data_IF_979200720362
#
_entry.id   IF_979200720362
#
_cell.length_a   1.000
_cell.length_b   1.000
_cell.length_c   1.000
_cell.angle_alpha   90.00
_cell.angle_beta   90.00
_cell.angle_gamma   90.00
#
_symmetry.space_group_name_H-M   'P 1'
#
loop_
_entity.id
_entity.type
_entity.pdbx_description
1 polymer ?
#
# COMPACT_ATOMS: atom_id res chain seq x y z
N UNK A 1 -3.14 4.89 -25.76
CA UNK A 1 -3.24 6.16 -25.07
C UNK A 1 -1.85 6.82 -24.33
N UNK A 2 -1.89 7.90 -24.84
CA UNK A 2 -0.80 8.51 -24.08
C UNK A 2 -1.05 9.62 -22.84
N UNK A 3 -1.15 8.62 -21.71
CA UNK A 3 -1.75 9.66 -20.57
C UNK A 3 -0.50 10.39 -19.71
N UNK A 4 -0.74 11.49 -19.04
CA UNK A 4 0.47 12.33 -18.75
C UNK A 4 0.42 12.20 -17.09
N UNK A 5 1.62 12.29 -16.35
CA UNK A 5 2.02 11.46 -15.40
C UNK A 5 2.25 10.12 -14.63
N UNK A 6 2.36 9.16 -15.81
CA UNK A 6 2.43 8.12 -15.37
C UNK A 6 4.15 7.89 -14.72
N UNK A 7 3.57 7.08 -13.70
CA UNK A 7 4.40 6.91 -12.80
C UNK A 7 5.69 5.79 -13.20
N UNK A 8 5.49 5.12 -14.41
CA UNK A 8 6.09 4.12 -15.09
C UNK A 8 7.39 4.43 -15.37
N UNK A 9 8.20 5.32 -15.20
CA UNK A 9 9.99 5.70 -15.50
C UNK A 9 10.50 4.47 -14.55
N UNK A 10 11.76 4.44 -14.86
CA UNK A 10 12.74 3.54 -14.41
C UNK A 10 13.10 4.66 -13.35
N UNK A 11 13.46 4.43 -12.27
CA UNK A 11 13.89 5.05 -10.92
C UNK A 11 12.61 5.71 -9.90
N UNK A 12 11.33 5.79 -10.19
CA UNK A 12 10.15 6.53 -10.02
C UNK A 12 9.50 5.37 -9.53
N UNK A 13 9.05 4.18 -9.97
CA UNK A 13 7.81 3.07 -9.67
C UNK A 13 8.68 2.69 -8.37
N UNK A 14 10.12 1.80 -8.58
CA UNK A 14 11.06 1.51 -7.72
C UNK A 14 10.78 2.19 -6.76
N UNK A 15 10.84 3.57 -6.43
CA UNK A 15 11.48 4.01 -5.31
C UNK A 15 9.97 4.17 -4.66
N UNK A 16 9.05 4.67 -5.23
CA UNK A 16 7.44 3.66 -4.49
C UNK A 16 7.24 2.84 -4.10
N UNK A 17 8.07 1.79 -4.99
CA UNK A 17 7.66 0.34 -4.32
C UNK A 17 8.24 0.16 -3.16
N UNK A 18 9.42 0.52 -3.25
CA UNK A 18 10.15 0.38 -2.14
C UNK A 18 9.62 0.88 -0.84
N UNK A 19 8.42 2.01 -0.94
CA UNK A 19 8.28 2.40 0.23
C UNK A 19 6.62 1.53 0.82
N UNK A 20 6.31 0.83 0.30
CA UNK A 20 4.89 -0.25 0.09
C UNK A 20 4.51 -0.90 0.97
N UNK A 21 4.36 -0.62 2.31
CA UNK A 21 4.32 -1.86 3.74
C UNK A 21 3.14 -2.87 3.00
N UNK A 22 3.75 -4.03 3.52
CA UNK A 22 2.80 -5.42 3.42
C UNK A 22 1.29 -5.15 3.77
N UNK A 23 0.61 -5.43 2.57
CA UNK A 23 -1.10 -5.14 2.38
C UNK A 23 -2.14 -6.17 1.38
N UNK A 24 -3.33 -6.22 2.45
CA UNK A 24 -3.70 -7.52 1.87
C UNK A 24 -4.88 -6.65 0.35
N UNK A 25 -5.41 -5.23 0.57
CA UNK A 25 -6.28 -4.19 -0.11
C UNK A 25 -5.09 -3.42 -0.65
N UNK A 26 -5.34 -3.07 -2.00
CA UNK A 26 -4.80 -1.77 -2.85
C UNK A 26 -5.64 -1.12 -3.06
N UNK A 27 -5.71 0.27 -2.94
CA UNK A 27 -6.52 1.66 -3.75
C UNK A 27 -5.94 2.24 -4.34
N UNK A 28 -5.98 2.65 -5.62
CA UNK A 28 -5.46 3.61 -6.48
C UNK A 28 -6.55 4.61 -7.11
N UNK A 29 -7.23 5.51 -6.05
CA UNK A 29 -8.03 6.25 -6.90
C UNK A 29 -8.23 7.21 -7.56
N UNK A 30 -6.62 7.19 -8.18
CA UNK A 30 -6.32 8.42 -9.33
C UNK A 30 -5.47 7.68 -10.04
N UNK A 31 -5.89 6.74 -11.17
CA UNK A 31 -5.46 5.31 -11.25
C UNK A 31 -4.37 6.08 -12.78
N UNK A 32 -5.07 6.01 -13.52
CA UNK A 32 -4.42 7.03 -14.46
C UNK A 32 -3.71 5.63 -15.92
N UNK A 33 -2.33 5.19 -16.12
CA UNK A 33 -2.32 3.98 -16.47
C UNK A 33 -1.68 3.03 -15.46
N UNK A 34 -1.69 3.59 -14.36
CA UNK A 34 -1.82 2.09 -13.18
C UNK A 34 -0.12 1.88 -12.50
N UNK A 35 0.88 2.65 -12.70
CA UNK A 35 1.87 1.95 -12.93
C UNK A 35 2.53 1.61 -11.49
N UNK A 36 1.79 2.07 -10.98
CA UNK A 36 2.45 1.07 -9.22
C UNK A 36 1.38 -0.07 -9.18
N UNK A 37 -0.15 0.09 -9.38
CA UNK A 37 -0.86 -1.10 -9.43
C UNK A 37 -0.34 -2.25 -10.78
N UNK A 38 0.63 -1.79 -11.62
CA UNK A 38 0.67 -2.95 -12.60
C UNK A 38 2.07 -3.78 -12.12
N UNK A 39 3.24 -2.98 -11.51
CA UNK A 39 4.42 -3.83 -11.51
C UNK A 39 4.82 -3.56 -10.09
N UNK A 40 3.77 -3.35 -8.85
CA UNK A 40 4.01 -4.36 -7.65
C UNK A 40 3.52 -5.41 -7.90
N UNK A 41 3.51 -6.07 -6.67
CA UNK A 41 3.21 -7.47 -6.49
C UNK A 41 1.45 -7.17 -6.69
N UNK A 42 0.72 -8.21 -6.95
CA UNK A 42 -0.20 -7.90 -6.85
C UNK A 42 -1.06 -8.23 -5.34
N UNK A 43 -2.04 -7.68 -5.14
CA UNK A 43 -2.41 -7.68 -3.34
C UNK A 43 -3.38 -8.31 -3.56
N UNK A 44 -3.79 -9.20 -2.50
CA UNK A 44 -4.76 -10.39 -2.76
C UNK A 44 -6.77 -9.08 -3.28
N UNK A 45 -6.60 -8.32 -3.21
CA UNK A 45 -7.90 -7.01 -3.46
C UNK A 45 -7.42 -6.31 -4.20
N UNK A 46 -7.66 -5.54 -5.26
CA UNK A 46 -7.13 -3.88 -5.73
C UNK A 46 -8.11 -3.23 -6.21
N UNK A 47 -8.86 -2.02 -5.83
CA UNK A 47 -9.57 -1.13 -6.01
C UNK A 47 -8.57 -0.12 -7.31
N UNK A 48 -9.12 -0.10 -8.21
CA UNK A 48 -8.06 0.86 -9.11
C UNK A 48 -9.47 1.99 -9.63
N UNK A 49 -9.20 3.37 -9.17
CA UNK A 49 -10.32 4.38 -10.13
C UNK A 49 -9.36 5.11 -10.47
N UNK A 50 -10.85 5.61 -11.86
CA UNK A 50 -10.46 6.88 -12.24
C UNK A 50 -11.68 7.65 -12.70
N UNK A 51 -11.81 9.30 -12.60
CA UNK A 51 -12.71 10.11 -12.60
C UNK A 51 -13.35 9.68 -14.37
N UNK A 52 -11.88 10.00 -15.25
CA UNK A 52 -11.74 9.59 -16.79
C UNK A 52 -12.61 8.14 -16.85
N UNK A 53 -14.27 7.87 -17.48
CA UNK A 53 -14.67 7.05 -18.09
C UNK A 53 -13.87 6.31 -19.46
N UNK A 54 -12.82 6.94 -19.82
CA UNK A 54 -12.27 6.60 -20.87
C UNK A 54 -10.78 5.56 -20.57
N UNK A 55 -10.37 6.08 -19.19
CA UNK A 55 -9.05 5.38 -18.89
C UNK A 55 -9.98 4.14 -18.13
N UNK A 56 -10.76 3.83 -17.29
CA UNK A 56 -11.55 2.57 -16.86
C UNK A 56 -11.91 1.82 -17.91
N UNK A 57 -12.46 2.05 -19.06
CA UNK A 57 -12.72 1.49 -20.23
C UNK A 57 -11.34 0.65 -21.18
N UNK A 58 -10.35 1.95 -21.43
CA UNK A 58 -8.77 1.89 -21.51
C UNK A 58 -9.00 0.39 -20.47
N UNK A 59 -8.93 0.01 -19.10
CA UNK A 59 -8.29 -0.75 -18.52
C UNK A 59 -9.36 -2.10 -18.57
N UNK A 60 -10.38 -2.19 -18.61
CA UNK A 60 -11.48 -3.39 -18.94
C UNK A 60 -11.52 -3.53 -19.92
N UNK A 61 -11.20 -3.07 -21.06
CA UNK A 61 -10.46 -3.59 -22.75
C UNK A 61 -9.04 -4.48 -22.62
N UNK A 62 -8.59 -3.83 -21.94
CA UNK A 62 -7.07 -4.35 -21.28
C UNK A 62 -7.05 -5.92 -20.44
N UNK A 63 -7.97 -6.01 -19.55
CA UNK A 63 -8.59 -7.05 -19.12
C UNK A 63 -8.91 -8.14 -19.62
N UNK A 64 -9.89 -7.77 -20.25
CA UNK A 64 -10.73 -8.72 -21.58
C UNK A 64 -9.56 -9.26 -22.53
N UNK A 65 -8.50 -8.56 -23.18
CA UNK A 65 -7.80 -9.09 -24.15
C UNK A 65 -6.63 -9.90 -23.29
N UNK A 66 -7.12 -11.37 -24.11
CA UNK A 66 -6.78 -12.59 -23.47
C UNK A 66 -5.03 -12.49 -23.56
N UNK A 67 -4.13 -12.32 -23.53
CA UNK A 67 -2.73 -12.10 -23.58
C UNK A 67 -3.06 -11.86 -22.01
N UNK A 68 -2.15 -13.12 -21.43
CA UNK A 68 -1.93 -13.19 -19.79
C UNK A 68 -1.06 -12.10 -19.11
N UNK A 69 -0.31 -11.73 -19.85
CA UNK A 69 0.59 -10.78 -19.63
C UNK A 69 0.29 -9.68 -19.47
N UNK A 70 -1.22 -9.18 -19.02
CA UNK A 70 -2.00 -7.91 -19.07
C UNK A 70 -2.37 -7.86 -18.15
N UNK A 71 -3.32 -8.85 -17.67
CA UNK A 71 -4.60 -9.18 -16.77
C UNK A 71 -3.64 -9.24 -15.33
N UNK A 72 -4.09 -8.21 -14.50
CA UNK A 72 -3.99 -8.04 -13.11
C UNK A 72 -5.04 -8.82 -12.24
N UNK A 73 -4.68 -9.92 -11.67
CA UNK A 73 -5.84 -10.58 -11.08
C UNK A 73 -6.53 -10.15 -9.63
N UNK A 74 -7.38 -10.27 -9.74
CA UNK A 74 -8.35 -9.68 -7.99
C UNK A 74 -8.79 -7.94 -7.87
N UNK A 75 -8.73 -7.58 -9.51
CA UNK A 75 -8.68 -6.09 -9.44
C UNK A 75 -10.14 -5.68 -9.91
N UNK A 76 -10.70 -4.59 -9.38
CA UNK A 76 -12.55 -4.15 -9.94
C UNK A 76 -11.66 -2.66 -10.51
N UNK A 77 -12.02 -2.65 -11.19
CA UNK A 77 -12.04 -0.83 -11.50
C UNK A 77 -13.39 -0.43 -11.50
N UNK A 78 -13.47 1.22 -11.10
CA UNK A 78 -14.69 1.82 -10.99
C UNK A 78 -14.38 3.36 -11.43
N UNK A 79 -15.03 3.57 -12.36
CA UNK A 79 -15.15 5.10 -13.06
C UNK A 79 -15.98 6.15 -11.31
N UNK A 80 -15.02 7.16 -10.84
CA UNK A 80 -15.87 7.62 -10.22
C UNK A 80 -14.76 8.98 -9.50
N UNK A 81 -15.28 9.63 -8.61
CA UNK A 81 -14.93 10.93 -8.13
C UNK A 81 -14.18 10.18 -6.63
N UNK A 82 -13.11 10.22 -6.85
CA UNK A 82 -11.74 9.93 -5.18
C UNK A 82 -12.07 10.70 -4.23
N UNK A 83 -12.50 11.95 -4.01
CA UNK A 83 -13.26 12.37 -2.74
C UNK A 83 -14.35 11.71 -2.03
N UNK A 84 -15.23 11.78 -3.04
CA UNK A 84 -16.30 11.16 -3.36
C UNK A 84 -16.33 9.66 -2.40
N UNK A 85 -15.67 8.75 -3.12
CA UNK A 85 -15.23 7.24 -2.57
C UNK A 85 -14.85 7.21 -1.75
N UNK A 86 -13.65 7.92 -1.12
CA UNK A 86 -12.80 8.10 0.19
C UNK A 86 -13.63 8.88 1.40
N UNK A 87 -14.42 9.08 1.26
CA UNK A 87 -15.45 10.42 2.52
C UNK A 87 -16.35 9.02 2.46
N UNK A 88 -17.32 8.33 1.63
CA UNK A 88 -18.10 7.52 1.84
C UNK A 88 -17.80 5.77 1.91
N UNK A 89 -16.64 5.73 2.15
CA UNK A 89 -15.87 4.03 2.12
C UNK A 89 -15.73 3.99 3.35
N UNK A 90 -15.20 2.73 4.13
CA UNK A 90 -14.76 2.65 5.46
C UNK A 90 -13.55 1.29 4.56
N UNK A 91 -12.25 1.74 5.41
CA UNK A 91 -11.50 0.81 5.36
C UNK A 91 -10.55 0.04 6.57
N UNK A 92 -9.69 -0.58 6.38
CA UNK A 92 -9.31 -1.53 7.86
C UNK A 92 -7.87 -1.20 7.48
N UNK A 93 -6.93 -1.72 8.68
CA UNK A 93 -5.57 -1.78 8.60
C UNK A 93 -5.12 -1.92 8.02
N UNK A 94 -5.28 -3.36 6.86
CA UNK A 94 -4.81 -3.79 5.91
C UNK A 94 -5.00 -3.43 4.37
N UNK A 95 -5.35 -2.21 4.20
CA UNK A 95 -5.77 -1.73 3.57
C UNK A 95 -4.64 -0.48 2.91
N UNK A 96 -4.35 -0.57 2.19
CA UNK A 96 -3.26 0.51 1.67
C UNK A 96 -3.69 1.40 0.29
N UNK A 97 -3.41 2.29 0.42
CA UNK A 97 -3.94 3.60 -0.81
C UNK A 97 -2.92 4.37 -1.11
N UNK A 98 -2.67 4.36 -2.33
CA UNK A 98 -1.67 5.35 -3.20
C UNK A 98 -2.35 6.04 -3.97
N UNK A 99 -2.20 7.40 -3.40
CA UNK A 99 -2.78 8.98 -4.06
C UNK A 99 -1.41 9.68 -5.08
N UNK A 100 -2.18 9.63 -6.30
CA UNK A 100 -1.37 10.56 -7.54
C UNK A 100 -2.06 11.45 -8.03
N UNK A 101 -2.85 12.14 -7.29
CA UNK A 101 -3.64 13.19 -7.90
C UNK A 101 -3.12 14.27 -8.82
N UNK A 102 -4.28 14.37 -9.63
CA UNK A 102 -3.54 15.75 -10.82
C UNK A 102 -2.63 16.81 -9.54
N UNK A 103 -1.35 17.09 -9.63
CA UNK A 103 -0.78 18.10 -8.84
C UNK A 103 -1.26 19.26 -8.99
N UNK A 104 -1.63 20.30 -7.87
CA UNK A 104 -1.70 21.54 -8.01
C UNK A 104 -1.26 22.46 -8.99
N UNK A 105 -2.03 23.16 -9.46
CA UNK A 105 -2.19 24.33 -10.57
C UNK A 105 -1.02 25.06 -10.90
N UNK A 106 -0.25 26.02 -9.88
CA UNK A 106 0.97 26.39 -9.26
C UNK A 106 2.30 25.94 -9.50
N UNK A 107 1.54 24.37 -9.21
CA UNK A 107 3.37 23.36 -9.09
C UNK A 107 3.80 23.08 -10.82
N UNK A 108 2.85 23.23 -11.78
CA UNK A 108 2.80 23.35 -12.99
C UNK A 108 3.52 24.15 -14.18
N UNK A 109 4.09 23.19 -15.16
CA UNK A 109 4.70 24.35 -15.82
C UNK A 109 3.42 24.87 -17.22
N UNK A 110 2.24 24.28 -17.24
CA UNK A 110 1.33 24.48 -18.16
C UNK A 110 0.12 24.03 -17.04
N UNK A 111 -0.89 24.67 -17.65
CA UNK A 111 -2.43 25.20 -17.25
C UNK A 111 -3.17 23.97 -17.12
N UNK A 112 -3.43 22.87 -18.25
CA UNK A 112 -4.22 21.87 -18.63
C UNK A 112 -3.56 21.03 -18.77
N UNK A 113 -3.40 19.64 -18.08
CA UNK A 113 -3.01 18.50 -18.28
C UNK A 113 -3.84 17.12 -18.12
N UNK A 114 -4.88 17.45 -17.29
CA UNK A 114 -5.87 16.21 -17.73
C UNK A 114 -7.28 16.95 -17.80
N UNK A 115 -7.76 15.99 -18.39
CA UNK A 115 -9.39 16.46 -18.63
C UNK A 115 -10.13 17.00 -17.46
N UNK A 116 -9.99 16.36 -15.92
CA UNK A 116 -10.17 16.34 -14.74
C UNK A 116 -9.08 17.05 -13.64
N UNK A 117 -8.96 18.69 -13.78
CA UNK A 117 -8.26 19.03 -13.32
C UNK A 117 -8.36 19.15 -11.22
N UNK A 118 -8.17 19.28 -10.49
CA UNK A 118 -8.58 19.36 -9.06
C UNK A 118 -8.09 21.18 -8.89
N UNK A 119 -8.71 21.67 -7.86
CA UNK A 119 -8.95 23.17 -7.39
C UNK A 119 -8.59 22.88 -5.86
N UNK A 120 -7.85 24.18 -5.95
CA UNK A 120 -7.16 23.84 -4.20
C UNK A 120 -8.21 23.42 -2.75
N UNK A 121 -9.33 23.69 -3.39
CA UNK A 121 -10.65 23.90 -2.15
C UNK A 121 -10.76 22.01 -2.61
N UNK A 122 -10.75 21.02 -3.80
CA UNK A 122 -10.57 19.96 -3.57
C UNK A 122 -9.58 19.32 -3.16
N UNK A 123 -8.44 19.86 -3.07
CA UNK A 123 -7.16 19.63 -3.10
C UNK A 123 -7.26 19.54 -1.48
N UNK A 124 -7.72 20.38 -0.69
CA UNK A 124 -7.92 21.03 0.95
C UNK A 124 -9.04 19.26 1.03
N UNK A 125 -10.29 19.22 0.78
CA UNK A 125 -11.06 18.44 0.49
C UNK A 125 -10.11 17.10 0.77
N UNK A 126 -9.50 16.60 -0.34
CA UNK A 126 -9.09 15.65 -0.32
C UNK A 126 -8.02 15.26 1.42
N UNK A 127 -6.95 15.89 1.33
CA UNK A 127 -6.18 16.16 2.65
C UNK A 127 -6.79 16.04 3.96
N UNK A 128 -8.12 16.50 4.07
CA UNK A 128 -8.93 16.57 5.68
C UNK A 128 -9.63 15.26 5.32
N UNK A 129 -9.81 14.59 4.33
CA UNK A 129 -10.36 12.98 4.08
C UNK A 129 -9.48 12.11 4.85
N UNK A 130 -8.03 12.23 4.08
CA UNK A 130 -7.17 11.07 3.91
C UNK A 130 -6.17 11.28 5.24
N UNK A 131 -6.42 12.07 6.18
CA UNK A 131 -5.80 12.22 7.68
C UNK A 131 -7.03 11.59 8.51
N UNK A 132 -8.07 11.79 8.15
CA UNK A 132 -8.92 10.49 8.86
C UNK A 132 -9.06 9.24 9.06
N UNK A 133 -8.23 8.42 7.74
CA UNK A 133 -8.41 7.22 7.60
C UNK A 133 -7.79 6.22 8.17
N UNK A 134 -8.44 5.10 8.55
CA UNK A 134 -7.99 3.93 9.67
C UNK A 134 -6.68 3.22 9.19
N UNK A 135 -6.32 3.61 7.74
CA UNK A 135 -5.07 3.01 7.12
C UNK A 135 -4.10 3.34 6.30
N UNK A 136 -3.06 2.24 5.60
CA UNK A 136 -1.56 3.12 5.21
C UNK A 136 -2.23 4.24 3.72
N UNK A 137 -1.45 4.98 3.92
CA UNK A 137 -2.28 6.24 2.79
C UNK A 137 -0.87 6.59 2.32
N UNK A 138 -0.76 6.72 1.28
CA UNK A 138 0.89 7.21 0.68
C UNK A 138 0.19 8.59 -0.61
N UNK A 139 0.21 9.64 -0.64
CA UNK A 139 0.47 10.56 -1.51
C UNK A 139 1.93 10.88 -2.00
N UNK A 140 1.63 11.04 -3.60
CA UNK A 140 2.45 12.03 -4.51
C UNK A 140 2.37 13.03 -4.84
N UNK A 141 3.19 13.92 -4.90
CA UNK A 141 2.86 14.81 -5.62
C UNK A 141 4.00 15.95 -5.54
N UNK A 142 4.35 17.14 -5.79
CA UNK A 142 5.13 17.99 -5.99
C UNK A 142 5.37 18.76 -4.22
N UNK A 143 6.62 19.42 -3.56
CA UNK A 143 6.19 20.54 -2.48
C UNK A 143 5.73 21.36 -2.84
N UNK A 144 5.03 21.93 -1.73
CA UNK A 144 4.06 23.08 -1.93
C UNK A 144 3.44 23.12 -0.57
N UNK A 145 3.52 24.52 0.06
CA UNK A 145 2.90 24.89 0.57
C UNK A 145 1.74 24.35 1.52
N UNK A 146 0.84 23.94 1.06
CA UNK A 146 -0.68 23.66 1.43
C UNK A 146 -0.34 21.83 1.86
N UNK A 147 0.43 21.16 1.08
CA UNK A 147 0.97 20.07 1.33
C UNK A 147 1.76 19.86 2.84
N UNK A 148 2.84 20.54 3.11
CA UNK A 148 3.60 20.48 3.84
C UNK A 148 2.28 21.00 5.17
N UNK A 149 1.83 21.50 4.62
CA UNK A 149 1.35 22.05 6.04
C UNK A 149 0.58 21.05 6.89
N UNK A 150 -0.46 20.72 5.82
CA UNK A 150 -1.80 19.18 6.34
C UNK A 150 -0.74 18.00 6.34
N UNK A 151 0.34 17.95 5.85
CA UNK A 151 0.75 16.40 5.79
C UNK A 151 2.49 16.78 6.84
N UNK A 152 2.14 18.04 7.98
CA UNK A 152 3.60 17.68 8.57
C UNK A 152 3.81 16.95 9.76
N UNK A 153 2.98 16.23 9.75
CA UNK A 153 3.24 14.73 10.78
C UNK A 153 3.49 13.47 10.29
N UNK A 154 3.56 13.86 8.89
CA UNK A 154 3.47 12.55 7.74
C UNK A 154 5.37 12.34 7.42
N UNK A 155 5.76 11.00 7.58
CA UNK A 155 7.10 11.04 6.89
C UNK A 155 7.01 11.55 5.41
N UNK A 156 7.76 12.39 4.79
CA UNK A 156 8.01 12.01 3.30
C UNK A 156 9.80 11.74 2.89
N UNK A 157 9.33 10.98 1.90
CA UNK A 157 11.04 10.91 1.17
C UNK A 157 11.05 11.92 -0.63
N UNK A 158 12.02 12.30 -0.71
CA UNK A 158 12.33 13.10 -2.04
C UNK A 158 12.75 12.71 -2.78
N UNK A 159 12.36 12.22 -4.26
CA UNK A 159 13.26 11.34 -5.31
C UNK A 159 12.93 12.31 -6.60
N UNK A 160 14.23 11.72 -7.33
CA UNK A 160 14.42 12.82 -8.76
C UNK A 160 13.62 11.70 -9.32
N UNK A 161 13.03 12.22 -10.58
CA UNK A 161 12.28 11.50 -11.60
C UNK A 161 12.61 12.37 -12.58
N UNK A 162 12.67 12.11 -14.05
CA UNK A 162 12.35 13.29 -15.16
C UNK A 162 11.56 13.41 -15.84
N UNK A 163 10.72 14.14 -16.72
CA UNK A 163 10.01 14.60 -17.73
C UNK A 163 10.11 14.16 -19.11
N UNK A 164 9.08 14.19 -19.49
CA UNK A 164 8.77 13.43 -20.93
C UNK A 164 9.71 14.38 -21.71
N UNK A 165 10.48 15.53 -21.26
CA UNK A 165 11.24 16.45 -21.73
C UNK A 165 13.09 16.07 -21.54
N UNK A 166 12.96 14.78 -19.93
CA UNK A 166 14.26 14.71 -19.79
C UNK A 166 14.71 15.50 -18.95
N UNK A 167 13.81 16.69 -18.59
CA UNK A 167 14.35 17.43 -17.51
C UNK A 167 14.23 16.78 -15.78
N UNK A 168 15.39 16.69 -15.19
CA UNK A 168 15.21 16.30 -13.68
C UNK A 168 14.05 17.17 -13.10
N UNK A 169 12.72 16.13 -12.45
CA UNK A 169 12.66 17.24 -11.34
C UNK A 169 12.16 16.44 -10.17
N UNK A 170 12.75 16.97 -8.59
CA UNK A 170 11.97 16.56 -7.17
C UNK A 170 10.96 16.27 -7.64
N UNK A 171 10.05 14.64 -6.90
CA UNK A 171 8.86 14.67 -6.52
C UNK A 171 8.95 14.35 -5.00
N UNK A 172 8.15 15.00 -4.18
CA UNK A 172 7.97 14.40 -2.69
C UNK A 172 6.66 12.73 -2.88
N UNK A 173 7.00 12.22 -1.45
CA UNK A 173 5.89 11.51 -1.49
C UNK A 173 5.87 11.33 -0.13
N UNK A 174 4.80 11.51 0.47
CA UNK A 174 3.93 11.42 1.76
C UNK A 174 3.38 10.36 2.59
N UNK A 175 4.05 9.88 3.13
CA UNK A 175 3.07 8.72 4.14
C UNK A 175 2.78 8.63 5.13
N UNK A 176 1.70 8.13 5.67
CA UNK A 176 1.18 8.33 7.07
C UNK A 176 1.94 6.97 8.15
N UNK A 177 2.45 6.24 7.77
CA UNK A 177 3.23 5.12 8.41
C UNK A 177 4.34 4.91 8.33
N UNK A 178 5.17 4.73 9.31
CA UNK A 178 6.92 4.67 9.71
C UNK A 178 7.44 4.00 8.72
N UNK A 179 9.14 4.03 8.55
CA UNK A 179 9.32 3.41 7.36
C UNK A 179 9.57 1.76 7.76
N UNK A 180 9.00 1.19 6.72
CA UNK A 180 8.40 -0.35 6.11
C UNK A 180 9.59 -1.26 6.58
N UNK A 181 9.55 -2.22 8.26
CA UNK A 181 10.51 -2.85 7.56
C UNK A 181 10.21 -4.39 7.36
N UNK A 182 9.10 -4.59 6.82
CA UNK A 182 9.22 -5.30 5.47
C UNK A 182 8.28 -4.58 4.09
N UNK A 183 8.47 -5.09 2.96
CA UNK A 183 8.27 -4.97 2.01
C UNK A 183 6.96 -5.51 1.19
N UNK A 184 6.12 -5.10 0.99
CA UNK A 184 5.23 -5.67 0.04
C UNK A 184 5.69 -6.58 -1.35
N UNK A 185 6.92 -5.71 -2.09
CA UNK A 185 7.82 -6.50 -3.41
C UNK A 185 9.02 -6.03 -2.91
N UNK A 186 9.78 -7.19 -2.93
CA UNK A 186 10.82 -7.03 -2.94
C UNK A 186 11.73 -6.58 -4.05
N UNK A 187 11.39 -7.61 -5.28
CA UNK A 187 11.73 -7.19 -6.67
C UNK A 187 12.37 -5.74 -6.95
N UNK A 188 11.87 -4.81 -6.73
CA UNK A 188 12.79 -3.73 -6.45
C UNK A 188 13.94 -3.32 -5.56
N UNK A 189 14.36 -4.02 -4.63
CA UNK A 189 14.94 -3.71 -3.89
C UNK A 189 16.24 -3.33 -3.66
N UNK A 190 16.28 -1.80 -3.43
CA UNK A 190 17.78 -0.99 -3.75
C UNK A 190 17.79 -0.01 -4.00
N UNK A 191 18.31 1.21 -3.45
CA UNK A 191 18.37 2.73 -3.66
C UNK A 191 19.02 2.92 -5.10
N UNK A 192 19.44 2.03 -5.95
CA UNK A 192 19.56 2.43 -7.44
C UNK A 192 20.20 1.51 -8.50
N UNK A 193 20.12 1.97 -9.55
CA UNK A 193 20.32 0.45 -10.42
C UNK A 193 21.24 -0.52 -10.09
N UNK A 194 22.85 -0.01 -9.76
CA UNK A 194 23.72 -0.83 -9.23
C UNK A 194 23.33 -1.83 -7.98
N UNK A 195 22.46 -1.27 -7.25
CA UNK A 195 21.93 -2.27 -5.93
C UNK A 195 21.58 -2.76 -5.93
N UNK A 196 20.49 -2.52 -6.59
CA UNK A 196 19.09 -3.69 -7.60
C UNK A 196 19.74 -4.76 -8.09
N UNK A 197 20.61 -4.52 -9.25
CA UNK A 197 21.48 -5.50 -9.75
C UNK A 197 21.96 -6.10 -9.11
N UNK A 198 22.59 -5.49 -8.00
CA UNK A 198 23.68 -6.99 -6.87
C UNK A 198 22.71 -7.65 -6.11
N UNK A 199 21.41 -7.12 -5.69
CA UNK A 199 20.80 -7.97 -5.19
C UNK A 199 19.78 -8.78 -5.69
N UNK A 200 19.18 -8.98 -7.00
CA UNK A 200 18.63 -9.79 -7.87
C UNK A 200 19.80 -10.83 -8.17
N UNK A 201 20.89 -10.57 -8.67
CA UNK A 201 21.74 -11.63 -8.80
C UNK A 201 22.22 -12.43 -7.67
N UNK A 202 22.31 -11.55 -6.39
CA UNK A 202 22.79 -12.24 -4.97
C UNK A 202 21.39 -13.43 -5.23
N UNK A 203 19.80 -13.24 -4.83
CA UNK A 203 18.65 -13.88 -4.87
C UNK A 203 19.06 -14.87 -6.04
N UNK A 204 19.18 -14.67 -6.89
CA UNK A 204 19.09 -15.66 -8.53
C UNK A 204 20.20 -16.77 -8.06
N UNK A 205 21.26 -16.34 -7.42
CA UNK A 205 22.18 -17.23 -7.22
C UNK A 205 21.93 -18.22 -6.14
N UNK A 206 21.88 -17.99 -4.91
CA UNK A 206 20.91 -18.50 -4.06
C UNK A 206 19.88 -19.38 -4.90
N UNK A 207 18.77 -19.14 -5.40
CA UNK A 207 17.79 -19.65 -5.83
C UNK A 207 17.92 -21.19 -6.43
N UNK A 208 19.10 -21.00 -7.33
CA UNK A 208 20.39 -21.85 -8.35
C UNK A 208 20.79 -22.91 -7.12
N UNK A 209 21.39 -21.98 -6.18
CA UNK A 209 22.05 -23.32 -5.41
C UNK A 209 20.93 -23.86 -4.12
N UNK A 210 19.65 -23.58 -4.20
CA UNK A 210 18.44 -24.57 -3.60
C UNK A 210 17.88 -25.02 -4.75
N UNK A 211 18.02 -24.97 -5.62
CA UNK A 211 17.45 -25.55 -6.69
C UNK A 211 17.83 -27.15 -6.64
N UNK A 212 19.61 -26.75 -6.74
CA UNK A 212 20.22 -28.01 -7.12
C UNK A 212 20.64 -28.70 -5.78
N UNK A 213 20.23 -28.69 -4.87
CA UNK A 213 20.50 -29.01 -3.13
C UNK A 213 19.55 -30.77 -3.29
N UNK A 214 20.44 -31.72 -2.86
CA UNK A 214 19.52 -32.56 -2.38
C UNK A 214 18.37 -32.62 -1.58
N UNK A 215 17.02 -32.73 -2.01
CA UNK A 215 15.70 -32.31 -1.14
C UNK A 215 15.69 -32.36 0.13
N UNK A 216 16.24 -33.42 0.86
CA UNK A 216 16.11 -33.67 2.76
C UNK A 216 17.47 -32.32 2.53
N UNK A 217 18.17 -31.89 2.56
CA UNK A 217 19.80 -30.89 2.84
C UNK A 217 18.70 -29.51 2.74
N UNK A 218 17.82 -29.62 1.39
CA UNK A 218 16.89 -28.29 1.04
C UNK A 218 16.10 -28.26 2.54
N UNK A 219 15.39 -29.35 2.71
CA UNK A 219 14.41 -29.04 3.55
C UNK A 219 14.90 -28.98 4.94
N UNK A 220 16.32 -29.01 5.67
CA UNK A 220 16.81 -29.15 6.37
C UNK A 220 17.02 -27.72 6.82
N UNK A 221 17.73 -27.09 5.21
CA UNK A 221 18.35 -25.31 5.78
C UNK A 221 17.00 -24.76 5.67
N UNK A 222 16.09 -24.78 4.96
CA UNK A 222 14.71 -24.05 4.96
C UNK A 222 14.34 -24.04 6.53
N UNK A 223 14.03 -24.91 7.02
CA UNK A 223 13.79 -25.66 8.60
C UNK A 223 14.82 -24.38 9.57
N UNK A 224 15.84 -24.31 9.36
CA UNK A 224 16.76 -23.83 9.85
C UNK A 224 16.61 -22.39 9.64
N UNK A 225 16.37 -21.74 8.28
CA UNK A 225 16.56 -20.28 8.22
C UNK A 225 15.27 -19.78 8.67
N UNK A 226 13.59 -20.41 9.04
CA UNK A 226 12.73 -19.93 9.58
C UNK A 226 12.78 -19.85 11.45
N UNK A 227 13.19 -20.90 11.90
CA UNK A 227 14.04 -20.67 13.24
C UNK A 227 14.93 -19.58 13.40
N UNK A 228 15.50 -18.94 12.51
CA UNK A 228 16.47 -17.76 13.07
C UNK A 228 15.58 -16.61 12.86
N UNK A 229 14.62 -16.84 11.74
CA UNK A 229 13.61 -15.70 11.43
C UNK A 229 13.25 -15.25 12.41
N UNK A 230 12.62 -16.27 13.36
CA UNK A 230 11.73 -16.34 14.42
C UNK A 230 12.73 -15.42 15.77
N UNK A 231 13.69 -15.13 15.44
CA UNK A 231 14.89 -14.30 16.26
C UNK A 231 15.28 -13.03 16.89
N UNK A 232 14.40 -12.31 15.84
CA UNK A 232 14.89 -11.25 15.72
C UNK A 232 13.80 -9.70 15.59
N UNK A 233 12.57 -9.82 16.77
CA UNK A 233 12.39 -9.19 16.71
C UNK A 233 11.91 -8.74 18.48
N UNK A 234 12.52 -9.75 19.23
CA UNK A 234 12.64 -9.27 21.03
C UNK A 234 13.91 -9.51 20.89
N UNK A 235 14.22 -8.17 21.13
CA UNK A 235 15.31 -7.43 22.15
C UNK A 235 16.18 -6.21 22.09
N UNK A 236 15.11 -5.22 22.52
CA UNK A 236 15.92 -3.54 22.28
C UNK A 236 14.98 -2.74 23.24
N UNK A 237 14.98 -3.22 24.62
CA UNK A 237 13.88 -2.89 25.51
C UNK A 237 14.82 -2.60 27.07
N UNK A 238 16.06 -3.88 26.98
CA UNK A 238 15.99 -4.39 28.44
C UNK A 238 17.43 -4.52 28.36
N UNK A 239 17.96 -3.52 28.32
CA UNK A 239 19.30 -3.16 29.16
C UNK A 239 19.68 -1.43 29.90
N UNK A 240 19.25 -0.94 30.53
CA UNK A 240 19.69 -0.21 31.86
C UNK A 240 18.68 -0.09 32.44
N UNK A 241 19.58 -0.81 33.57
CA UNK A 241 19.14 -0.07 35.04
C UNK A 241 20.06 -0.56 36.00
N UNK A 242 20.90 0.39 36.87
CA UNK A 242 21.33 0.46 37.92
C UNK A 242 22.96 -0.02 38.28
N UNK A 243 23.86 0.62 38.06
CA UNK A 243 24.45 0.10 39.44
C UNK A 243 25.31 1.85 40.32
N UNK A 244 24.92 1.77 41.12
CA UNK A 244 24.64 2.79 42.27
C UNK A 244 26.07 3.14 42.51
N UNK A 245 26.92 4.22 43.24
CA UNK A 245 28.08 4.51 43.88
C UNK A 245 28.63 5.84 43.84
N UNK A 246 28.02 6.66 44.89
CA UNK A 246 28.53 8.40 45.40
C UNK A 246 29.76 8.57 45.92
N UNK A 247 29.57 10.11 45.86
CA UNK A 247 30.64 10.79 46.62
C UNK A 247 30.65 12.25 46.26
N UNK A 248 29.46 13.23 46.86
CA UNK A 248 29.34 14.15 47.74
C UNK A 248 30.45 16.19 47.20
N UNK A 249 29.83 16.73 47.13
CA UNK A 249 29.81 18.39 47.42
C UNK A 249 30.62 19.36 46.62
N UNK A 250 30.77 20.47 46.29
CA UNK A 250 29.86 21.62 46.29
C UNK A 250 29.43 22.62 45.23
N UNK A 251 28.52 23.32 45.20
CA UNK A 251 28.65 24.86 44.60
C UNK A 251 27.24 25.11 43.77
N UNK A 252 26.72 26.08 44.09
CA UNK A 252 25.71 26.66 43.46
C UNK A 252 26.29 28.53 43.06
N UNK A 253 25.29 29.45 42.78
CA UNK A 253 24.02 29.11 42.16
C UNK A 253 23.90 30.28 40.72
N UNK A 254 22.69 29.72 40.19
CA UNK A 254 21.29 30.39 39.68
C UNK A 254 21.63 31.53 38.21
N UNK A 255 20.83 31.34 37.13
CA UNK A 255 20.54 32.29 36.09
C UNK A 255 19.04 31.70 35.67
N UNK A 256 18.28 32.54 36.00
CA UNK A 256 16.66 32.74 35.42
C UNK A 256 16.15 32.46 33.96
N UNK A 257 15.24 31.54 34.11
CA UNK A 257 14.68 31.27 32.88
C UNK A 257 13.27 32.35 32.34
N UNK A 258 12.63 32.69 31.18
CA UNK A 258 11.45 32.83 31.36
C UNK A 258 10.57 32.10 30.42
N UNK A 259 9.17 31.41 31.18
CA UNK A 259 8.17 31.36 30.42
C UNK A 259 7.45 30.70 29.71
N UNK A 260 6.89 29.57 29.22
CA UNK A 260 5.36 29.11 28.51
C UNK A 260 4.48 29.82 29.28
N UNK A 261 3.15 29.84 28.70
CA UNK A 261 2.17 29.63 28.49
C UNK A 261 1.50 28.33 28.78
N UNK A 262 0.75 27.70 29.35
CA UNK A 262 0.14 26.41 29.39
C UNK A 262 -1.28 26.77 28.74
N UNK A 263 -1.94 25.80 28.74
CA UNK A 263 -3.37 25.19 28.23
C UNK A 263 -3.71 23.59 28.26
N UNK A 264 -4.41 23.47 29.53
CA UNK A 264 -5.67 22.23 30.19
C UNK A 264 -5.35 21.33 29.42
N UNK A 265 -4.36 20.27 30.51
CA UNK A 265 -4.78 18.65 30.78
C UNK A 265 -6.38 18.55 31.22
N UNK A 266 -6.93 17.55 30.57
CA UNK A 266 -8.08 16.83 30.38
C UNK A 266 -7.22 15.26 30.75
N UNK A 267 -7.09 14.87 31.89
CA UNK A 267 -7.22 13.20 32.56
C UNK A 267 -8.22 12.41 32.17
N UNK A 268 -7.89 11.24 31.60
CA UNK A 268 -9.15 10.48 31.38
C UNK A 268 -8.07 8.69 31.56
N UNK A 269 -8.24 7.92 32.39
CA UNK A 269 -7.50 6.67 32.95
C UNK A 269 -7.19 5.42 31.73
N UNK A 270 -6.06 4.82 32.02
CA UNK A 270 -5.78 3.26 31.70
C UNK A 270 -6.91 2.83 31.08
N UNK A 271 -6.62 1.58 29.82
CA UNK A 271 -6.61 0.64 29.60
C UNK A 271 -6.12 0.32 28.30
N UNK A 272 -4.63 -0.95 28.93
CA UNK A 272 -3.94 -1.59 27.98
C UNK A 272 -4.32 -3.18 28.06
N UNK A 273 -4.81 -3.26 27.08
CA UNK A 273 -4.65 -5.22 26.62
C UNK A 273 -3.99 -5.06 25.15
N UNK A 274 -2.33 -5.67 25.31
CA UNK A 274 -1.99 -7.14 25.67
C UNK A 274 -2.30 -8.23 24.17
N UNK A 275 -1.29 -8.66 23.78
CA UNK A 275 -0.69 -9.35 23.19
C UNK A 275 -1.98 -10.87 22.63
N UNK A 276 -1.68 -11.40 21.80
CA UNK A 276 -1.54 -12.03 20.72
C UNK A 276 -1.77 -12.32 19.39
N UNK A 277 -1.66 -12.07 18.24
CA UNK A 277 -1.91 -12.49 17.30
C UNK A 277 -1.75 -13.48 16.74
N UNK A 278 -2.25 -14.93 16.78
CA UNK A 278 -2.47 -16.49 16.92
C UNK A 278 -2.53 -16.02 15.01
N UNK A 279 -1.42 -16.20 14.27
CA UNK A 279 -1.53 -16.72 12.95
C UNK A 279 -1.99 -18.14 12.96
N UNK A 280 -3.65 -18.25 12.61
CA UNK A 280 -4.07 -19.69 12.44
C UNK A 280 -3.40 -20.32 10.71
N UNK A 281 -2.10 -20.83 10.49
CA UNK A 281 -2.20 -21.54 9.33
C UNK A 281 -3.39 -22.43 8.79
N UNK A 282 -3.56 -22.00 7.33
CA UNK A 282 -4.42 -22.58 6.73
C UNK A 282 -3.66 -23.89 6.26
N UNK A 283 -4.02 -24.63 7.11
CA UNK A 283 -3.64 -26.07 6.31
C UNK A 283 -4.25 -27.36 7.40
N UNK A 284 -6.13 -27.43 6.95
CA UNK A 284 -6.31 -28.21 7.04
C UNK A 284 -7.91 -28.76 6.43
N UNK A 285 -7.87 -29.03 4.74
CA UNK A 285 -8.54 -29.72 4.12
C UNK A 285 -8.04 -30.51 3.27
N UNK A 286 -7.50 -31.83 3.44
CA UNK A 286 -7.48 -33.12 2.93
C UNK A 286 -7.24 -34.38 4.29
N UNK A 287 -8.64 -34.41 4.64
CA UNK A 287 -9.02 -35.41 5.27
C UNK A 287 -10.72 -35.41 5.47
N UNK A 288 -11.11 -35.85 4.62
CA UNK A 288 -13.15 -36.13 5.19
C UNK A 288 -14.00 -36.59 3.53
N UNK A 289 -13.19 -37.60 3.43
CA UNK A 289 -13.52 -39.21 2.48
C UNK A 289 -14.03 -39.75 3.86
N UNK A 290 -15.71 -40.24 3.26
CA UNK A 290 -16.06 -41.18 4.63
C UNK A 290 -17.13 -41.01 5.57
N UNK A 291 -18.05 -40.17 6.03
CA UNK A 291 -19.32 -40.88 6.84
C UNK A 291 -20.60 -40.24 6.60
N UNK A 292 -21.66 -40.85 5.43
CA UNK A 292 -22.77 -40.99 5.55
C UNK A 292 -23.77 -40.18 6.39
N UNK A 293 -24.39 -39.77 5.71
CA UNK A 293 -26.38 -39.34 5.46
C UNK A 293 -26.78 -38.93 7.28
N UNK A 294 -27.00 -37.90 7.38
CA UNK A 294 -28.81 -37.68 8.09
C UNK A 294 -29.12 -36.37 7.57
N UNK A 295 -30.63 -36.66 7.39
CA UNK A 295 -31.83 -36.16 6.47
C UNK A 295 -31.91 -34.41 6.91
N UNK A 296 -32.56 -33.42 6.17
CA UNK A 296 -33.71 -32.54 6.12
C UNK A 296 -34.48 -32.38 7.79
N UNK A 297 -34.38 -30.25 7.38
CA UNK A 297 -35.43 -29.35 7.14
C UNK A 297 -35.42 -28.33 7.41
N UNK A 298 -35.84 -27.35 7.15
CA UNK A 298 -36.18 -26.11 6.45
C UNK A 298 -35.90 -24.87 7.18
N UNK A 299 -35.32 -23.61 6.77
CA UNK A 299 -36.17 -22.34 6.79
C UNK A 299 -34.69 -21.14 6.23
N UNK A 300 -34.80 -20.48 5.22
CA UNK A 300 -35.40 -19.43 5.21
C UNK A 300 -35.19 -18.91 3.61
N UNK A 301 -35.64 -18.47 3.07
CA UNK A 301 -36.81 -18.41 1.67
C UNK A 301 -35.98 -16.93 1.11
N UNK A 302 -35.05 -17.11 0.32
CA UNK A 302 -34.52 -15.80 -0.60
C UNK A 302 -35.46 -16.04 -2.52
N UNK A 303 -36.01 -15.18 -3.07
CA UNK A 303 -36.96 -15.51 -3.63
C UNK A 303 -35.95 -14.93 -4.93
N UNK A 304 -35.84 -15.76 -6.16
CA UNK A 304 -35.28 -15.62 -7.03
C UNK A 304 -36.02 -15.24 -8.38
N UNK A 305 -36.89 -14.83 -9.43
CA UNK A 305 -37.63 -14.00 -10.72
C UNK A 305 -36.58 -14.97 -11.35
N UNK A 306 -37.13 -15.64 -12.30
CA UNK A 306 -36.64 -16.25 -13.54
C UNK A 306 -37.27 -15.62 -14.57
N UNK A 307 -35.82 -15.23 -15.83
CA UNK A 307 -36.49 -14.67 -16.97
C UNK A 307 -36.67 -16.13 -17.97
N UNK A 308 -37.42 -16.01 -18.41
CA UNK A 308 -37.93 -16.98 -19.66
C UNK A 308 -37.56 -16.98 -21.12
N UNK A 309 -36.82 -18.44 -21.15
CA UNK A 309 -36.96 -18.62 -22.51
C UNK A 309 -38.07 -18.18 -23.17
N UNK A 310 -37.75 -17.55 -24.53
CA UNK A 310 -38.75 -18.43 -25.83
C UNK A 310 -38.17 -19.11 -27.05
N UNK A 311 -38.14 -20.07 -27.25
CA UNK A 311 -37.92 -20.58 -28.62
C UNK A 311 -38.56 -20.63 -29.53
N UNK A 312 -38.65 -20.38 -30.47
CA UNK A 312 -40.04 -20.90 -31.57
C UNK A 312 -38.79 -20.64 -33.47
N UNK A 313 -38.40 -21.86 -34.00
CA UNK A 313 -38.25 -22.42 -34.59
C UNK A 313 -38.65 -21.38 -36.21
N UNK A 314 -37.72 -21.76 -37.05
CA UNK A 314 -37.98 -22.10 -38.47
C UNK A 314 -36.40 -22.51 -39.34
N UNK A 315 -36.74 -23.84 -39.62
CA UNK A 315 -35.62 -24.39 -41.05
C UNK A 315 -36.91 -23.91 -42.23
N UNK A 316 -36.33 -23.24 -43.20
CA UNK A 316 -36.60 -23.89 -44.74
C UNK A 316 -35.81 -23.27 -45.61
N UNK A 317 -35.26 -23.57 -46.70
CA UNK A 317 -34.09 -23.54 -47.92
C UNK A 317 -33.07 -22.87 -48.19
#
# INVERSE_FOLDING_TARGET
MSYIGGKAQSGTYQTIINQVPPHRVYIEPFLGMGAILRYKKPASCSIAMDRDESVILHWLNQQESCSSRSQIPGVTFICGDAISYLGSNTFTKDTYIYLDPPYLLETRKYRQYYLWEMTNEQHEQLLQIILTLPCMVSLSGYWSELYSWYLQDWRFIQYQTKTRKNTPVTETLWMNYPDPIALHDYRYLGANYRQRERITRKIKRWQNKLTHMPRLERQALLAALEKTSHVSIATASDAVTATDGGTTITGEPAVTAPSQPAILAITATSDVPAWSTIYINDDARSELTSLKSVQSDPKIRCQATPILSDAGSNILV
#
